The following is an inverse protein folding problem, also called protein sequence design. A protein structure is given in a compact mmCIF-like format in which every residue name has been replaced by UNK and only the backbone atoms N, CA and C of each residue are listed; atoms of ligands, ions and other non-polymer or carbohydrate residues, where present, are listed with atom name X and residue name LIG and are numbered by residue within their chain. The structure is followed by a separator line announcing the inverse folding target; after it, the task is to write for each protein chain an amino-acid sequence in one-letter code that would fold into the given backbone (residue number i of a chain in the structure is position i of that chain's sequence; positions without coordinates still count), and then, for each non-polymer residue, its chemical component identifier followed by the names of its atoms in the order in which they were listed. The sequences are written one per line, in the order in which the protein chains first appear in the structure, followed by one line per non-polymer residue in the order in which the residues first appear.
data_IF_462322689153
#
_entry.id   IF_462322689153
#
_cell.length_a   1.000
_cell.length_b   1.000
_cell.length_c   1.000
_cell.angle_alpha   90.00
_cell.angle_beta   90.00
_cell.angle_gamma   90.00
#
_symmetry.space_group_name_H-M   'P 1'
#
loop_
_entity.id
_entity.type
_entity.pdbx_description
1 polymer ?
#
# COMPACT_ATOMS: atom_id res chain seq x y z
N UNK A 1 -7.07 53.70 23.66
CA UNK A 1 -7.70 55.31 22.78
C UNK A 1 -7.02 54.90 21.53
N UNK A 2 -7.33 54.63 20.44
CA UNK A 2 -7.52 54.75 19.05
C UNK A 2 -8.50 53.79 18.00
N UNK A 3 -9.05 53.98 17.83
CA UNK A 3 -10.20 53.77 16.90
C UNK A 3 -9.81 54.10 15.49
N UNK A 4 -9.85 53.24 14.20
CA UNK A 4 -10.26 53.89 12.54
C UNK A 4 -10.74 52.00 12.43
N UNK A 5 -11.86 52.19 12.17
CA UNK A 5 -12.45 52.17 11.25
C UNK A 5 -12.77 52.44 9.56
N UNK A 6 -13.69 50.90 9.16
CA UNK A 6 -14.03 50.58 8.07
C UNK A 6 -13.31 51.17 6.94
N UNK A 7 -13.41 50.41 6.12
CA UNK A 7 -14.21 50.63 4.72
C UNK A 7 -14.52 49.21 3.80
N UNK A 8 -16.02 49.01 3.67
CA UNK A 8 -16.47 48.43 2.41
C UNK A 8 -16.65 48.55 1.10
N UNK A 9 -15.68 47.70 0.13
CA UNK A 9 -16.59 48.42 -1.25
C UNK A 9 -17.13 47.08 -2.27
N UNK A 10 -18.26 47.39 -1.90
CA UNK A 10 -19.27 46.43 -2.95
C UNK A 10 -19.40 46.68 -4.52
N UNK A 11 -19.03 46.23 -4.89
CA UNK A 11 -19.17 46.58 -6.30
C UNK A 11 -19.85 45.22 -7.71
N UNK A 12 -20.97 45.19 -7.60
CA UNK A 12 -22.02 44.53 -8.25
C UNK A 12 -21.90 45.06 -10.03
N UNK A 13 -21.50 43.71 -10.97
CA UNK A 13 -22.11 44.76 -12.40
C UNK A 13 -22.44 43.13 -12.93
N UNK A 14 -24.13 43.35 -13.08
CA UNK A 14 -24.45 42.65 -14.40
C UNK A 14 -23.92 43.09 -15.20
N UNK A 15 -24.06 42.29 -16.47
CA UNK A 15 -24.18 42.66 -18.13
C UNK A 15 -24.34 41.41 -18.96
N UNK A 16 -25.91 41.36 -19.85
CA UNK A 16 -26.26 40.55 -20.10
C UNK A 16 -26.55 40.57 -21.66
N UNK A 17 -26.41 39.30 -22.18
CA UNK A 17 -26.89 39.01 -23.59
C UNK A 17 -26.28 39.70 -24.80
N UNK A 18 -26.30 38.97 -25.75
CA UNK A 18 -27.18 39.22 -27.03
C UNK A 18 -27.15 37.81 -28.10
N UNK A 19 -27.99 36.96 -28.57
CA UNK A 19 -27.93 36.26 -29.51
C UNK A 19 -27.74 36.67 -30.91
N UNK A 20 -27.27 35.83 -31.94
CA UNK A 20 -28.26 35.85 -33.46
C UNK A 20 -26.77 35.44 -34.22
N UNK A 21 -27.52 34.49 -35.19
CA UNK A 21 -26.95 34.45 -36.84
C UNK A 21 -26.64 33.41 -37.12
N UNK A 22 -27.59 32.80 -37.96
CA UNK A 22 -27.54 31.56 -38.66
C UNK A 22 -26.93 31.92 -40.24
N UNK A 23 -26.24 31.20 -40.64
CA UNK A 23 -26.18 30.94 -42.55
C UNK A 23 -25.55 29.99 -42.88
N UNK A 24 -26.48 28.77 -43.43
CA UNK A 24 -25.98 28.15 -44.28
C UNK A 24 -25.15 27.73 -45.25
N UNK A 25 -24.29 26.29 -45.99
CA UNK A 25 -24.50 26.12 -47.02
C UNK A 25 -23.00 24.61 -47.10
N UNK A 26 -24.08 23.80 -46.98
CA UNK A 26 -23.31 22.54 -48.34
C UNK A 26 -22.71 21.87 -48.20
N UNK A 27 -22.81 20.89 -48.27
CA UNK A 27 -22.67 19.04 -49.22
C UNK A 27 -21.00 18.94 -49.29
N UNK A 28 -21.06 17.65 -48.85
CA UNK A 28 -21.47 16.51 -49.33
C UNK A 28 -20.71 15.20 -48.81
N UNK A 29 -21.16 14.22 -48.53
CA UNK A 29 -20.37 12.91 -48.49
C UNK A 29 -20.31 11.76 -47.41
N UNK A 30 -21.20 11.25 -47.37
CA UNK A 30 -21.18 9.94 -46.28
C UNK A 30 -21.42 8.57 -47.38
N UNK A 31 -20.69 7.55 -47.23
CA UNK A 31 -21.77 6.20 -46.30
C UNK A 31 -20.91 6.06 -45.11
N UNK A 32 -21.69 5.51 -43.73
CA UNK A 32 -22.76 4.68 -43.73
C UNK A 32 -22.98 3.24 -43.77
N UNK A 33 -22.06 2.14 -42.97
CA UNK A 33 -23.19 1.14 -42.31
C UNK A 33 -22.22 0.06 -42.07
N UNK A 34 -22.47 -0.35 -40.72
CA UNK A 34 -23.65 -0.94 -40.38
C UNK A 34 -23.01 -1.50 -38.67
N UNK A 35 -23.96 -1.92 -37.84
CA UNK A 35 -24.48 -2.75 -37.05
C UNK A 35 -24.01 -3.86 -36.31
N UNK A 36 -23.99 -4.18 -35.10
CA UNK A 36 -24.04 -5.32 -34.30
C UNK A 36 -24.81 -5.98 -34.96
N UNK A 37 -25.30 -7.49 -34.60
CA UNK A 37 -26.29 -7.80 -33.63
C UNK A 37 -25.78 -8.81 -32.40
N UNK A 38 -27.02 -8.81 -31.64
CA UNK A 38 -27.12 -9.78 -30.27
C UNK A 38 -26.81 -11.42 -30.66
N UNK A 39 -26.40 -11.85 -30.17
CA UNK A 39 -27.34 -12.99 -28.97
C UNK A 39 -27.58 -13.97 -30.08
N UNK A 40 -27.19 -15.43 -29.52
CA UNK A 40 -28.19 -16.84 -29.28
C UNK A 40 -27.50 -18.00 -28.21
N UNK A 41 -28.39 -18.21 -27.59
CA UNK A 41 -27.74 -19.01 -26.42
C UNK A 41 -27.89 -20.65 -27.33
N UNK A 42 -27.78 -21.95 -26.57
CA UNK A 42 -27.80 -23.28 -26.38
C UNK A 42 -27.16 -24.03 -26.91
N UNK A 43 -26.33 -24.86 -26.58
CA UNK A 43 -26.77 -25.89 -26.09
C UNK A 43 -25.76 -26.79 -24.59
N UNK A 44 -26.86 -27.40 -24.26
CA UNK A 44 -26.66 -28.86 -22.74
C UNK A 44 -26.68 -30.10 -23.73
N UNK A 45 -25.04 -30.54 -23.10
CA UNK A 45 -25.26 -32.35 -23.01
C UNK A 45 -24.40 -32.39 -21.31
N UNK A 46 -25.15 -33.15 -20.76
CA UNK A 46 -24.96 -33.85 -20.25
C UNK A 46 -24.28 -35.52 -20.40
N UNK A 47 -23.17 -35.47 -19.97
CA UNK A 47 -22.94 -37.11 -19.24
C UNK A 47 -22.60 -37.34 -18.06
N UNK A 48 -23.22 -38.08 -17.37
CA UNK A 48 -22.99 -38.52 -16.11
C UNK A 48 -22.37 -40.08 -16.22
N UNK A 49 -21.59 -40.10 -14.90
CA UNK A 49 -21.58 -41.56 -14.19
C UNK A 49 -19.78 -41.79 -14.48
N UNK A 50 -19.58 -42.70 -13.22
CA UNK A 50 -19.67 -43.27 -12.60
C UNK A 50 -18.63 -43.08 -11.39
N UNK A 51 -19.50 -44.13 -9.81
CA UNK A 51 -18.94 -44.12 -8.99
C UNK A 51 -18.29 -45.84 -8.71
N UNK A 52 -16.83 -45.53 -8.85
CA UNK A 52 -16.41 -47.02 -7.71
C UNK A 52 -15.73 -46.43 -6.68
N UNK A 53 -16.19 -47.14 -5.30
CA UNK A 53 -14.73 -47.22 -3.77
C UNK A 53 -14.71 -48.57 -4.08
N UNK A 54 -13.44 -48.70 -3.70
CA UNK A 54 -12.40 -49.57 -2.84
C UNK A 54 -12.40 -49.37 -1.52
N UNK A 55 -12.79 -49.92 -0.28
CA UNK A 55 -11.70 -50.14 0.63
C UNK A 55 -10.57 -51.07 0.70
N UNK A 56 -9.54 -50.76 0.87
CA UNK A 56 -8.81 -51.62 2.12
C UNK A 56 -8.29 -51.30 3.34
N UNK A 57 -8.28 -52.06 4.03
CA UNK A 57 -7.64 -51.58 5.34
C UNK A 57 -6.68 -52.59 5.58
N UNK A 58 -5.02 -51.94 6.76
CA UNK A 58 -4.69 -52.56 6.85
C UNK A 58 -3.15 -52.18 7.78
N UNK A 59 -3.27 -51.55 8.84
CA UNK A 59 -2.50 -51.90 10.35
C UNK A 59 -1.11 -51.77 9.96
N UNK A 60 -1.10 -50.65 11.02
CA UNK A 60 0.06 -50.41 11.75
C UNK A 60 1.38 -51.04 12.23
N UNK A 61 2.52 -49.72 12.31
CA UNK A 61 3.57 -50.29 13.32
C UNK A 61 4.76 -49.21 12.98
N UNK A 62 4.36 -48.50 13.84
CA UNK A 62 5.63 -48.30 14.42
C UNK A 62 6.95 -47.68 14.45
N UNK A 63 7.37 -46.55 15.08
CA UNK A 63 8.60 -46.24 15.96
C UNK A 63 9.29 -44.83 15.17
N UNK A 64 9.73 -44.02 16.13
CA UNK A 64 10.51 -43.12 16.24
C UNK A 64 10.79 -41.50 15.54
N UNK A 65 10.10 -40.65 16.77
CA UNK A 65 9.91 -39.53 16.77
C UNK A 65 11.71 -39.48 16.99
N UNK A 66 12.62 -38.23 16.48
CA UNK A 66 13.51 -37.63 17.31
C UNK A 66 12.87 -35.90 17.60
N UNK A 67 13.22 -35.62 18.41
CA UNK A 67 13.18 -33.93 18.55
C UNK A 67 12.85 -33.28 18.65
N UNK A 68 11.48 -32.73 19.66
CA UNK A 68 10.73 -31.57 19.80
C UNK A 68 11.80 -30.36 20.09
N UNK A 69 12.22 -29.71 19.34
CA UNK A 69 12.76 -28.07 19.34
C UNK A 69 11.80 -27.82 20.12
N UNK A 70 11.85 -27.08 21.39
CA UNK A 70 11.11 -26.34 22.50
C UNK A 70 10.70 -25.00 21.47
N UNK A 71 10.08 -24.93 20.76
CA UNK A 71 9.53 -23.32 20.53
C UNK A 71 9.15 -22.60 21.72
N UNK A 72 9.77 -21.53 22.03
CA UNK A 72 8.82 -20.55 22.93
C UNK A 72 7.42 -20.73 22.77
N UNK A 73 6.70 -21.10 24.21
CA UNK A 73 5.27 -21.31 23.98
C UNK A 73 4.81 -19.65 23.90
N UNK A 74 4.32 -19.62 22.34
CA UNK A 74 3.35 -18.48 21.95
C UNK A 74 2.03 -18.85 22.42
N UNK A 75 1.23 -18.72 23.34
CA UNK A 75 0.19 -19.40 24.06
C UNK A 75 -1.18 -19.09 22.51
N UNK A 76 -1.62 -20.53 22.28
CA UNK A 76 -2.44 -20.30 21.44
C UNK A 76 -3.77 -19.26 21.75
N UNK A 77 -4.01 -18.45 20.38
CA UNK A 77 -4.78 -17.33 20.36
C UNK A 77 -6.50 -17.99 20.60
N UNK A 78 -7.15 -17.27 21.40
CA UNK A 78 -8.50 -17.62 21.71
C UNK A 78 -9.50 -17.82 20.67
N UNK A 79 -10.67 -18.68 21.06
CA UNK A 79 -11.54 -19.15 19.64
C UNK A 79 -12.42 -17.91 19.97
N UNK A 80 -12.66 -16.99 18.57
CA UNK A 80 -13.49 -16.44 18.33
C UNK A 80 -14.28 -16.51 17.31
N UNK A 81 -15.21 -17.63 17.09
CA UNK A 81 -16.08 -17.44 15.81
C UNK A 81 -17.08 -16.32 15.56
N UNK A 82 -17.74 -15.91 16.04
CA UNK A 82 -18.31 -14.97 16.14
C UNK A 82 -17.86 -13.13 16.33
N UNK A 83 -16.73 -13.18 16.20
CA UNK A 83 -16.18 -11.77 16.47
C UNK A 83 -16.13 -11.52 14.87
N UNK A 84 -15.49 -10.16 14.94
CA UNK A 84 -15.15 -9.21 13.77
C UNK A 84 -14.20 -7.85 14.20
N UNK A 85 -13.34 -8.01 13.60
CA UNK A 85 -12.31 -6.57 13.54
C UNK A 85 -12.91 -6.04 12.32
N UNK A 86 -12.79 -4.49 12.13
CA UNK A 86 -12.76 -3.85 11.31
C UNK A 86 -11.56 -2.94 11.28
N UNK A 87 -10.80 -3.15 10.22
CA UNK A 87 -9.27 -2.96 10.00
C UNK A 87 -8.91 -1.99 8.85
N UNK A 88 -8.13 -1.15 9.05
CA UNK A 88 -7.95 0.06 8.26
C UNK A 88 -6.64 -0.53 7.91
N UNK A 89 -6.13 -0.57 6.17
CA UNK A 89 -4.45 -0.60 5.95
C UNK A 89 -4.21 0.26 5.04
N UNK A 90 -2.87 0.81 4.68
CA UNK A 90 -2.08 1.54 3.90
C UNK A 90 -2.10 0.31 2.81
N UNK A 91 -2.59 1.20 1.63
CA UNK A 91 -2.98 0.24 0.21
C UNK A 91 -1.32 -0.42 0.21
N UNK A 92 -0.08 -0.03 0.43
CA UNK A 92 1.27 -0.34 -0.01
C UNK A 92 1.15 -1.62 0.82
N UNK A 93 0.56 -1.75 1.90
CA UNK A 93 1.18 -3.26 2.35
C UNK A 93 -0.20 -3.98 2.34
N UNK A 94 -1.15 -4.06 1.59
CA UNK A 94 -1.97 -4.86 1.35
C UNK A 94 -2.00 -6.31 1.41
N UNK A 95 -0.94 -7.04 0.50
CA UNK A 95 -0.94 -8.31 0.17
C UNK A 95 -0.67 -8.74 1.62
N UNK A 96 0.38 -8.47 2.53
CA UNK A 96 1.59 -9.60 3.96
C UNK A 96 -0.10 -8.60 5.24
N UNK A 97 -0.69 -8.24 4.95
CA UNK A 97 -2.09 -7.49 5.67
C UNK A 97 -2.82 -8.08 5.57
N UNK A 98 -3.23 -8.73 4.34
CA UNK A 98 -4.57 -9.52 3.91
C UNK A 98 -3.58 -11.13 4.65
N UNK A 99 -2.63 -11.69 3.99
CA UNK A 99 -2.26 -12.97 4.66
C UNK A 99 -2.49 -12.88 5.96
N UNK A 100 -1.94 -11.89 6.57
CA UNK A 100 -1.90 -12.19 8.19
C UNK A 100 -3.51 -11.76 9.22
N UNK A 101 -4.19 -10.89 8.27
CA UNK A 101 -5.83 -11.61 8.74
C UNK A 101 -6.49 -12.85 8.30
N UNK A 102 -6.18 -13.62 7.45
CA UNK A 102 -6.57 -14.61 6.97
C UNK A 102 -5.90 -15.54 7.78
N UNK A 103 -4.61 -15.82 8.17
CA UNK A 103 -3.45 -16.48 9.22
C UNK A 103 -4.60 -16.22 11.14
N UNK A 104 -4.87 -14.79 11.17
CA UNK A 104 -5.57 -14.54 12.65
C UNK A 104 -7.23 -15.55 12.39
N UNK A 105 -7.72 -15.39 11.23
CA UNK A 105 -9.32 -16.15 11.32
C UNK A 105 -8.74 -17.79 11.23
N UNK A 106 -8.29 -17.98 10.55
CA UNK A 106 -7.84 -19.63 10.66
C UNK A 106 -7.26 -20.03 11.63
N UNK A 107 -6.89 -18.88 13.02
CA UNK A 107 -6.02 -19.43 14.12
C UNK A 107 -7.42 -19.29 15.21
N UNK A 108 -8.24 -18.35 14.77
CA UNK A 108 -9.34 -18.09 15.60
C UNK A 108 -10.71 -18.12 15.67
N UNK A 109 -11.26 -17.95 14.46
CA UNK A 109 -12.12 -18.36 13.80
C UNK A 109 -12.90 -16.80 13.35
N UNK A 110 -12.33 -15.82 14.56
CA UNK A 110 -12.59 -13.58 13.97
C UNK A 110 -12.51 -13.77 12.91
N UNK A 111 -13.33 -13.08 12.06
CA UNK A 111 -13.57 -12.27 10.94
C UNK A 111 -12.45 -11.04 11.15
N UNK A 112 -11.69 -10.80 9.84
CA UNK A 112 -11.24 -9.60 9.92
C UNK A 112 -11.74 -8.82 8.35
N UNK A 113 -12.17 -7.75 8.32
CA UNK A 113 -12.90 -7.16 7.26
C UNK A 113 -11.82 -5.62 7.32
N UNK A 114 -10.83 -6.30 6.08
CA UNK A 114 -9.74 -5.06 5.95
C UNK A 114 -10.54 -4.15 4.71
N UNK A 115 -9.95 -2.98 5.18
CA UNK A 115 -10.30 -1.96 4.26
C UNK A 115 -8.82 -1.41 4.02
N UNK A 116 -8.60 -1.21 2.26
CA UNK A 116 -7.03 -0.68 2.01
C UNK A 116 -7.42 0.57 0.87
N UNK A 117 -6.49 1.46 1.56
CA UNK A 117 -6.88 2.61 0.87
C UNK A 117 -5.53 3.77 1.46
N UNK A 118 -5.32 4.52 0.82
CA UNK A 118 -4.51 5.68 1.12
C UNK A 118 -4.32 6.22 2.12
N UNK A 119 -3.26 6.98 2.75
CA UNK A 119 -3.62 7.24 4.60
C UNK A 119 -4.48 8.49 4.73
N UNK A 120 -4.96 9.48 3.92
CA UNK A 120 -5.82 10.95 3.76
C UNK A 120 -7.24 10.06 3.80
N UNK A 121 -7.50 9.14 2.68
CA UNK A 121 -9.02 8.10 2.53
C UNK A 121 -9.43 7.80 4.29
N UNK A 122 -8.41 7.16 4.47
CA UNK A 122 -8.48 6.61 5.94
C UNK A 122 -8.43 7.44 6.86
N UNK A 123 -8.16 8.42 7.17
CA UNK A 123 -7.93 9.61 8.34
C UNK A 123 -9.22 10.17 8.07
N UNK A 124 -9.89 10.35 7.02
CA UNK A 124 -11.11 10.78 6.51
C UNK A 124 -12.23 10.02 6.59
N UNK A 125 -12.09 8.61 6.60
CA UNK A 125 -13.00 7.64 7.35
C UNK A 125 -13.26 7.47 8.70
N UNK A 126 -12.18 7.37 9.23
CA UNK A 126 -12.31 7.61 10.88
C UNK A 126 -12.69 8.57 11.19
N UNK A 127 -12.09 10.08 10.72
CA UNK A 127 -13.04 11.17 11.32
C UNK A 127 -14.19 11.62 11.30
N UNK A 128 -14.50 10.86 10.13
CA UNK A 128 -16.45 10.97 9.61
C UNK A 128 -17.49 10.12 10.32
N UNK A 129 -16.77 9.22 10.48
CA UNK A 129 -17.70 7.83 10.77
C UNK A 129 -17.41 7.66 12.07
N UNK A 130 -16.56 7.59 12.70
CA UNK A 130 -16.27 6.97 14.01
C UNK A 130 -15.90 5.87 14.40
N UNK A 131 -15.89 4.82 13.33
CA UNK A 131 -15.84 3.68 12.89
C UNK A 131 -14.46 3.00 12.67
N UNK A 132 -13.64 1.76 13.06
CA UNK A 132 -13.04 1.09 12.96
C UNK A 132 -12.15 0.44 14.28
N UNK A 133 -11.26 -0.84 14.22
CA UNK A 133 -11.05 -1.12 15.55
C UNK A 133 -9.60 -0.83 15.47
N UNK A 134 -8.77 -0.87 14.19
CA UNK A 134 -7.40 -0.53 14.03
C UNK A 134 -7.24 0.30 12.68
N UNK A 135 -6.01 0.85 12.64
CA UNK A 135 -5.05 1.82 11.42
C UNK A 135 -4.14 1.03 11.42
N UNK A 136 -3.90 0.24 10.51
CA UNK A 136 -2.19 -0.13 10.52
C UNK A 136 -1.78 0.92 8.92
N UNK A 137 -0.71 1.97 9.21
CA UNK A 137 -0.39 2.96 8.74
C UNK A 137 1.22 2.99 8.47
N UNK A 138 1.13 3.11 7.33
CA UNK A 138 2.45 3.45 6.12
C UNK A 138 3.58 4.04 7.31
N UNK A 139 3.44 5.26 8.03
CA UNK A 139 4.36 5.68 9.02
C UNK A 139 3.46 6.33 9.93
N UNK A 140 4.16 6.48 11.28
CA UNK A 140 3.57 7.32 12.66
C UNK A 140 3.26 8.71 12.21
N UNK A 141 3.80 9.39 11.30
CA UNK A 141 3.42 10.69 11.28
C UNK A 141 1.92 10.38 9.99
N UNK A 142 1.24 9.30 10.06
CA UNK A 142 -0.02 9.31 8.94
C UNK A 142 -1.25 8.76 9.87
N UNK A 143 -1.01 8.90 11.45
CA UNK A 143 -1.21 9.05 12.58
C UNK A 143 -1.87 10.30 13.58
N UNK A 144 -0.52 11.39 12.62
CA UNK A 144 -0.85 12.69 13.19
C UNK A 144 -2.54 13.48 13.28
N UNK A 145 -2.96 12.97 12.08
CA UNK A 145 -4.47 13.41 11.59
C UNK A 145 -5.50 13.04 12.76
N UNK A 146 -5.47 11.36 13.00
CA UNK A 146 -6.70 11.00 13.86
C UNK A 146 -5.86 10.92 15.16
N UNK A 147 -5.01 11.28 15.97
CA UNK A 147 -4.06 11.05 17.10
C UNK A 147 -5.20 10.94 18.30
N UNK A 148 -6.07 11.48 17.95
CA UNK A 148 -7.42 11.62 19.55
C UNK A 148 -8.15 10.22 18.76
N UNK A 149 -7.83 9.75 18.79
CA UNK A 149 -8.49 8.71 18.07
C UNK A 149 -7.80 7.07 18.22
N UNK A 150 -6.18 7.80 18.32
CA UNK A 150 -5.76 6.42 18.75
C UNK A 150 -5.82 6.25 20.47
N UNK A 151 -6.26 5.13 20.82
CA UNK A 151 -5.81 4.38 22.21
C UNK A 151 -4.73 3.70 22.60
N UNK A 152 -3.61 3.07 21.38
CA UNK A 152 -2.91 2.39 21.83
C UNK A 152 -1.91 2.26 20.57
N UNK A 153 -0.44 2.61 20.25
CA UNK A 153 0.46 1.68 19.05
C UNK A 153 1.06 1.21 19.73
N UNK A 154 1.67 0.08 18.60
CA UNK A 154 3.04 -0.68 18.07
C UNK A 154 3.50 -0.80 16.83
N UNK A 155 4.64 -0.59 16.65
CA UNK A 155 5.45 -0.45 15.40
C UNK A 155 5.77 -1.71 15.04
N UNK A 156 5.55 -2.60 14.07
CA UNK A 156 5.13 -3.66 13.56
C UNK A 156 6.81 -4.19 12.95
N UNK A 157 7.01 -3.33 11.84
CA UNK A 157 8.51 -3.71 11.07
C UNK A 157 8.94 -2.13 10.28
N UNK A 158 9.76 -2.07 9.60
CA UNK A 158 10.44 -0.85 8.94
C UNK A 158 10.16 -0.82 7.62
N UNK A 159 10.09 0.46 7.36
CA UNK A 159 9.58 0.82 6.34
C UNK A 159 10.74 1.73 5.80
N UNK A 160 11.19 1.00 4.98
CA UNK A 160 12.60 1.53 4.34
C UNK A 160 13.02 1.89 3.00
N UNK A 161 13.04 3.50 2.87
CA UNK A 161 13.58 4.05 1.58
C UNK A 161 14.93 3.46 1.23
N UNK A 162 14.79 3.17 -0.10
CA UNK A 162 16.48 2.75 -0.76
C UNK A 162 16.84 3.70 -2.21
N UNK A 163 17.54 3.38 -2.41
CA UNK A 163 18.28 3.86 -4.02
C UNK A 163 18.40 2.74 -4.70
N UNK A 164 17.90 2.42 -5.50
CA UNK A 164 17.99 1.29 -6.64
C UNK A 164 17.89 1.56 -7.64
N UNK A 165 18.78 0.97 -8.41
CA UNK A 165 19.28 0.96 -10.27
C UNK A 165 18.82 -0.07 -10.50
N UNK A 166 19.05 -0.26 -12.50
CA UNK A 166 19.09 -1.25 -12.47
C UNK A 166 19.86 -2.17 -12.53
N UNK A 167 19.82 -3.45 -12.83
CA UNK A 167 20.61 -4.78 -12.58
C UNK A 167 22.08 -4.50 -13.57
N UNK A 168 23.07 -4.81 -12.33
CA UNK A 168 24.46 -4.59 -13.09
C UNK A 168 24.77 -2.79 -12.78
N UNK A 169 23.99 -2.37 -12.28
CA UNK A 169 24.28 -0.93 -12.16
C UNK A 169 25.22 -0.02 -13.68
N UNK A 170 24.77 0.23 -14.81
CA UNK A 170 25.49 0.58 -15.27
C UNK A 170 25.86 1.95 -15.48
N UNK A 171 25.00 2.67 -14.66
CA UNK A 171 25.96 4.26 -13.97
C UNK A 171 26.78 4.19 -13.37
N UNK A 172 27.24 2.81 -12.41
CA UNK A 172 28.19 3.02 -11.50
C UNK A 172 27.47 3.96 -10.13
N UNK A 173 26.46 4.01 -10.01
CA UNK A 173 25.84 4.85 -8.56
C UNK A 173 25.73 4.23 -7.38
N UNK A 174 26.96 4.68 -6.38
CA UNK A 174 26.89 4.32 -5.45
C UNK A 174 26.10 5.25 -3.85
N UNK A 175 25.51 6.08 -4.65
CA UNK A 175 24.92 6.85 -3.67
C UNK A 175 24.18 7.92 -4.07
N UNK A 176 23.25 9.28 -3.21
CA UNK A 176 22.57 9.95 -3.59
C UNK A 176 23.04 11.47 -4.50
N UNK A 177 25.00 11.40 -4.49
CA UNK A 177 25.23 12.46 -4.92
C UNK A 177 25.67 12.05 -6.38
N UNK A 178 25.46 10.25 -6.94
CA UNK A 178 25.76 10.18 -8.37
C UNK A 178 24.78 10.39 -8.80
N UNK A 179 23.14 10.82 -8.60
CA UNK A 179 21.73 11.40 -9.42
C UNK A 179 22.38 12.41 -9.77
N UNK A 180 23.37 13.33 -10.01
CA UNK A 180 23.97 14.37 -10.49
C UNK A 180 24.49 14.04 -11.67
N UNK A 181 25.36 12.68 -11.81
CA UNK A 181 26.11 12.79 -12.80
C UNK A 181 25.56 13.28 -13.93
N UNK A 182 26.29 13.02 -15.11
CA UNK A 182 25.70 13.30 -16.63
C UNK A 182 25.11 12.17 -17.12
N UNK A 183 23.78 12.38 -17.77
CA UNK A 183 23.01 11.59 -17.87
C UNK A 183 22.31 10.14 -17.51
N UNK A 184 22.59 10.71 -16.18
CA UNK A 184 22.10 9.76 -14.85
C UNK A 184 20.25 10.61 -15.04
N UNK A 185 19.48 9.41 -15.08
CA UNK A 185 18.14 9.87 -14.34
C UNK A 185 17.17 9.31 -13.80
N UNK A 186 16.45 9.98 -13.07
CA UNK A 186 15.84 9.59 -12.11
C UNK A 186 14.32 9.24 -11.88
N UNK A 187 13.65 8.18 -11.59
CA UNK A 187 12.08 7.64 -11.11
C UNK A 187 12.42 8.01 -9.84
N UNK A 188 10.85 9.05 -9.31
CA UNK A 188 10.53 8.67 -8.02
C UNK A 188 8.80 9.20 -7.88
N UNK A 189 9.07 8.77 -6.76
CA UNK A 189 7.20 9.02 -6.25
C UNK A 189 6.33 10.54 -5.94
N UNK A 190 5.40 10.86 -6.34
CA UNK A 190 4.77 12.07 -6.99
C UNK A 190 5.18 12.59 -5.56
N UNK A 191 5.75 14.08 -5.19
CA UNK A 191 6.49 14.54 -4.18
C UNK A 191 5.05 15.15 -3.30
N UNK A 192 3.81 15.30 -4.04
CA UNK A 192 2.73 15.71 -3.49
C UNK A 192 1.87 14.86 -2.64
N UNK A 193 1.72 13.93 -3.44
CA UNK A 193 0.73 12.80 -2.79
C UNK A 193 0.93 11.26 -2.28
N UNK A 194 2.60 10.68 -2.56
CA UNK A 194 3.18 9.95 -2.42
C UNK A 194 4.20 10.01 -0.64
N UNK A 195 4.42 9.44 0.23
CA UNK A 195 5.17 9.47 1.39
C UNK A 195 6.68 9.28 0.74
N UNK A 196 6.97 8.32 0.16
CA UNK A 196 8.21 7.92 -0.94
C UNK A 196 8.58 9.12 -1.58
N UNK A 197 7.65 9.98 -2.26
CA UNK A 197 8.21 11.30 -3.41
C UNK A 197 8.08 12.08 -2.11
N UNK A 198 8.16 12.15 -1.44
CA UNK A 198 8.18 12.98 0.03
C UNK A 198 9.48 12.78 0.88
N UNK A 199 9.90 11.60 0.92
CA UNK A 199 11.44 11.58 1.24
C UNK A 199 12.24 11.95 0.25
N UNK A 200 12.24 11.05 -0.89
CA UNK A 200 12.65 10.79 -1.94
C UNK A 200 13.43 12.89 -1.86
N UNK A 201 12.19 13.76 -2.18
CA UNK A 201 12.64 15.06 -2.06
C UNK A 201 13.32 15.54 -1.28
N UNK A 202 12.60 15.01 0.44
CA UNK A 202 13.68 15.32 1.15
C UNK A 202 14.90 15.05 1.55
N UNK A 203 15.50 13.94 1.33
CA UNK A 203 16.76 13.18 1.26
C UNK A 203 17.63 14.28 0.32
N UNK A 204 17.07 13.93 -1.21
CA UNK A 204 18.14 15.23 -2.29
C UNK A 204 17.71 16.50 -1.46
N UNK A 205 16.98 17.02 -1.39
CA UNK A 205 17.08 18.69 -0.69
C UNK A 205 17.97 18.60 0.45
N UNK A 206 17.95 17.55 1.37
CA UNK A 206 18.84 17.90 2.44
C UNK A 206 20.32 17.45 2.33
N UNK A 207 20.78 16.74 1.24
CA UNK A 207 22.24 16.35 0.67
C UNK A 207 22.09 17.68 -0.50
N UNK A 208 21.42 18.98 -0.78
CA UNK A 208 21.79 19.52 -1.18
C UNK A 208 21.63 19.37 -2.91
N UNK A 209 21.08 18.63 -3.57
CA UNK A 209 21.23 18.02 -5.15
C UNK A 209 19.64 18.18 -5.65
N UNK A 210 18.66 18.03 -4.91
CA UNK A 210 17.58 18.07 -5.28
C UNK A 210 17.19 18.72 -6.99
N UNK A 211 17.60 20.31 -6.81
CA UNK A 211 17.62 20.90 -8.07
C UNK A 211 17.89 20.69 -9.24
N UNK A 212 19.74 19.73 -8.91
CA UNK A 212 20.47 19.47 -9.90
C UNK A 212 20.23 17.86 -10.82
N UNK A 213 19.21 16.89 -10.19
CA UNK A 213 18.84 15.49 -10.42
C UNK A 213 17.58 15.52 -11.50
N UNK A 214 17.91 15.12 -13.04
CA UNK A 214 17.21 14.85 -13.76
C UNK A 214 16.10 13.60 -13.34
N UNK A 215 15.30 14.34 -12.87
CA UNK A 215 13.66 13.73 -12.85
C UNK A 215 12.74 13.26 -14.10
N UNK A 216 13.16 12.28 -14.33
CA UNK A 216 12.83 11.38 -15.86
C UNK A 216 10.91 11.76 -15.87
N UNK A 217 10.54 11.08 -14.70
CA UNK A 217 8.87 10.61 -14.70
C UNK A 217 8.77 10.70 -13.26
N UNK A 218 7.83 10.84 -12.67
CA UNK A 218 7.08 10.63 -11.16
C UNK A 218 6.19 9.66 -11.18
N UNK A 219 5.75 8.57 -10.22
CA UNK A 219 4.85 7.84 -10.85
C UNK A 219 3.43 8.24 -9.05
N UNK A 220 2.52 7.11 -9.23
CA UNK A 220 1.73 7.53 -8.46
C UNK A 220 1.84 6.12 -7.25
N UNK A 221 2.41 5.17 -7.95
CA UNK A 221 2.71 4.20 -6.93
C UNK A 221 4.18 3.42 -6.85
N UNK A 222 4.72 2.98 -6.13
CA UNK A 222 5.68 2.30 -5.31
C UNK A 222 6.34 0.96 -6.20
N UNK A 223 5.43 0.24 -6.85
CA UNK A 223 5.42 -0.80 -7.51
C UNK A 223 5.55 -0.38 -9.24
N UNK A 224 5.18 1.05 -9.37
CA UNK A 224 5.20 1.24 -10.41
C UNK A 224 6.45 1.86 -10.81
N UNK A 225 7.44 2.71 -9.94
CA UNK A 225 8.61 3.02 -9.99
C UNK A 225 9.82 1.47 -10.23
N UNK A 226 9.63 0.55 -9.45
CA UNK A 226 10.02 -0.27 -9.82
C UNK A 226 9.91 -0.83 -11.11
N UNK A 227 8.91 -1.27 -11.80
CA UNK A 227 8.53 -1.73 -12.92
C UNK A 227 8.85 -0.63 -13.99
N UNK A 228 9.25 -0.01 -13.85
CA UNK A 228 9.85 1.42 -14.92
C UNK A 228 11.31 1.29 -14.84
N UNK A 229 12.08 1.36 -13.79
CA UNK A 229 13.32 1.12 -13.59
C UNK A 229 13.49 -0.41 -13.87
N UNK A 230 12.90 -1.11 -14.22
CA UNK A 230 13.28 -2.97 -14.59
C UNK A 230 13.21 -2.86 -16.47
N UNK A 231 12.54 -1.92 -16.30
CA UNK A 231 11.85 -1.59 -17.95
C UNK A 231 12.79 -0.60 -18.86
N UNK A 232 13.92 -0.38 -17.60
CA UNK A 232 15.20 0.73 -18.34
C UNK A 232 14.35 2.10 -18.94
N UNK A 233 13.79 2.43 -18.46
CA UNK A 233 13.16 4.17 -18.37
C UNK A 233 13.54 5.35 -17.33
N UNK A 234 14.28 4.83 -16.58
CA UNK A 234 15.38 5.62 -15.88
C UNK A 234 16.70 4.95 -15.15
N UNK A 235 17.95 5.13 -14.79
CA UNK A 235 19.02 4.60 -14.03
C UNK A 235 18.86 4.44 -12.67
N UNK A 236 18.17 5.42 -11.78
CA UNK A 236 17.92 4.79 -10.76
C UNK A 236 16.32 5.14 -10.43
N UNK A 237 15.99 4.77 -9.03
CA UNK A 237 14.68 4.98 -8.33
C UNK A 237 14.95 5.64 -7.05
N UNK A 238 14.13 6.22 -6.13
CA UNK A 238 14.16 5.88 -5.06
C UNK A 238 12.50 5.62 -4.26
N UNK A 239 12.81 4.32 -3.81
CA UNK A 239 11.67 3.38 -4.10
C UNK A 239 11.92 2.74 -2.38
N UNK A 240 10.52 1.64 -1.98
CA UNK A 240 10.45 1.25 -0.48
C UNK A 240 11.54 -0.01 -1.12
N UNK A 241 12.05 -0.48 -0.02
CA UNK A 241 12.96 -1.96 -0.33
C UNK A 241 12.37 -3.24 -0.21
N UNK A 242 11.04 -2.98 -0.13
CA UNK A 242 9.80 -4.71 -0.40
C UNK A 242 9.07 -4.05 -1.71
N UNK A 243 9.41 -3.27 -2.78
CA UNK A 243 8.98 -3.22 -3.61
C UNK A 243 10.49 -3.32 -4.78
N UNK A 244 11.62 -3.75 -4.14
CA UNK A 244 12.61 -4.20 -5.10
C UNK A 244 13.14 -5.24 -5.36
N UNK A 245 11.91 -6.05 -5.10
CA UNK A 245 12.41 -7.69 -5.57
C UNK A 245 11.78 -8.22 -7.47
N UNK A 246 11.33 -7.31 -8.06
CA UNK A 246 11.40 -7.44 -9.40
C UNK A 246 12.66 -7.02 -10.04
N UNK A 247 12.66 -8.65 -10.65
CA UNK A 247 13.62 -9.32 -12.02
C UNK A 247 14.40 -7.59 -12.43
N UNK A 248 15.71 -7.49 -12.94
CA UNK A 248 15.86 -6.37 -13.19
C UNK A 248 16.24 -5.00 -12.40
N UNK A 249 16.21 -4.97 -11.08
CA UNK A 249 16.23 -4.04 -9.78
C UNK A 249 17.54 -4.77 -9.27
N UNK A 250 18.03 -3.40 -8.92
CA UNK A 250 19.29 -3.87 -7.67
C UNK A 250 19.03 -2.38 -6.97
N UNK A 251 19.46 -3.40 -5.57
CA UNK A 251 19.67 -1.72 -4.60
C UNK A 251 21.28 -1.42 -4.18
N UNK A 252 21.19 -0.24 -4.38
CA UNK A 252 22.73 0.28 -4.04
C UNK A 252 23.22 0.00 -2.43
N UNK A 253 24.30 -0.24 -1.97
CA UNK A 253 24.66 -0.48 -1.16
C UNK A 253 24.84 0.90 -0.31
N UNK A 254 24.15 1.48 0.01
CA UNK A 254 24.30 3.18 0.86
C UNK A 254 23.58 3.61 1.95
N UNK A 255 23.87 4.23 2.69
CA UNK A 255 23.13 4.93 3.87
C UNK A 255 22.59 6.15 3.79
N UNK A 256 22.54 7.04 2.77
CA UNK A 256 21.99 7.99 2.81
C UNK A 256 20.80 8.01 2.98
N UNK A 257 20.32 7.21 2.62
CA UNK A 257 18.45 6.69 3.20
C UNK A 257 18.44 6.35 4.77
N UNK A 258 19.28 6.12 5.19
CA UNK A 258 19.24 5.92 6.51
C UNK A 258 18.06 6.79 7.37
N UNK A 259 18.31 7.63 8.04
CA UNK A 259 17.67 8.61 8.21
C UNK A 259 16.78 8.69 8.19
N UNK A 260 16.18 8.73 7.28
CA UNK A 260 14.49 8.76 6.45
C UNK A 260 13.74 7.33 6.66
N UNK A 261 14.29 5.85 7.56
CA UNK A 261 13.69 4.64 8.27
C UNK A 261 12.46 5.39 8.95
N UNK A 262 11.38 4.75 8.54
CA UNK A 262 10.25 4.44 9.19
C UNK A 262 9.56 3.35 9.70
N UNK A 263 8.97 3.69 10.69
CA UNK A 263 8.48 2.73 11.26
C UNK A 263 6.63 2.14 10.58
N UNK A 264 6.07 1.13 10.62
CA UNK A 264 4.49 0.78 10.47
C UNK A 264 3.77 0.54 11.56
N UNK A 265 3.32 1.12 12.32
CA UNK A 265 2.51 1.35 13.41
C UNK A 265 1.22 0.50 13.03
N UNK A 266 0.96 -0.23 13.97
CA UNK A 266 -0.61 -0.91 14.29
C UNK A 266 -1.18 0.22 15.07
N UNK A 267 -2.16 0.85 14.89
CA UNK A 267 -2.95 2.02 15.80
C UNK A 267 -4.33 1.50 16.55
N UNK A 268 -4.46 1.06 17.29
CA UNK A 268 -5.65 1.12 18.24
C UNK A 268 -6.68 2.17 18.15
N UNK A 269 -7.87 1.94 17.95
CA UNK A 269 -8.69 3.07 18.05
C UNK A 269 -9.34 3.26 18.90
N UNK A 270 -10.09 4.64 19.82
CA UNK A 270 -10.62 4.51 21.04
C UNK A 270 -12.27 4.16 20.45
N UNK A 271 -12.72 3.94 19.19
CA UNK A 271 -13.77 3.68 18.82
C UNK A 271 -14.06 2.33 18.47
N UNK A 272 -12.93 1.12 18.16
CA UNK A 272 -13.24 -0.34 18.29
C UNK A 272 -14.15 -0.89 19.15
N UNK A 273 -15.37 -1.73 18.16
CA UNK A 273 -16.51 -2.27 18.68
C UNK A 273 -16.33 -3.10 19.14
N UNK A 274 -14.91 -3.88 19.34
CA UNK A 274 -15.14 -5.30 19.78
C UNK A 274 -13.48 -5.56 20.39
N UNK A 275 -13.16 -5.32 21.86
CA UNK A 275 -12.41 -4.84 22.24
C UNK A 275 -11.51 -6.16 22.49
N UNK A 276 -12.62 -7.01 22.90
CA UNK A 276 -11.91 -8.96 23.45
C UNK A 276 -10.99 -9.12 21.99
N UNK A 277 -11.63 -9.52 21.00
CA UNK A 277 -10.86 -9.40 19.37
C UNK A 277 -9.90 -8.94 19.03
N UNK A 278 -9.71 -7.57 19.44
CA UNK A 278 -8.50 -6.26 19.23
C UNK A 278 -7.77 -6.33 20.26
N UNK A 279 -7.97 -6.77 20.97
CA UNK A 279 -6.56 -7.06 22.17
C UNK A 279 -6.00 -8.75 21.92
N UNK A 280 -7.23 -9.83 21.26
CA UNK A 280 -6.17 -11.14 20.82
C UNK A 280 -5.59 -10.32 19.49
N UNK A 281 -6.06 -9.48 18.75
CA UNK A 281 -5.22 -9.46 17.38
C UNK A 281 -4.24 -8.81 17.79
N UNK A 282 -4.03 -7.27 18.73
CA UNK A 282 -2.89 -6.80 18.84
C UNK A 282 -1.58 -7.96 19.68
N UNK A 283 -2.10 -9.17 20.44
CA UNK A 283 -1.33 -9.76 20.38
C UNK A 283 -0.79 -11.33 19.29
N UNK A 284 -1.98 -11.37 18.25
CA UNK A 284 -1.20 -12.39 17.59
C UNK A 284 -0.08 -11.58 16.67
N UNK A 285 -0.26 -10.10 16.65
CA UNK A 285 0.96 -8.95 15.92
C UNK A 285 2.02 -9.83 16.26
N UNK A 286 2.16 -10.34 17.76
CA UNK A 286 3.64 -10.48 18.30
C UNK A 286 4.37 -11.88 17.83
N UNK A 287 2.62 -12.61 17.13
CA UNK A 287 3.66 -13.95 16.47
C UNK A 287 4.63 -13.94 15.89
N UNK A 288 5.71 -15.32 15.58
CA UNK A 288 6.39 -15.98 15.06
C UNK A 288 5.66 -15.54 13.65
N UNK A 289 4.29 -16.69 13.50
CA UNK A 289 3.84 -16.46 11.96
C UNK A 289 3.19 -14.94 11.26
N UNK A 290 3.33 -13.83 12.34
CA UNK A 290 2.97 -12.58 11.23
C UNK A 290 4.41 -12.02 11.04
N UNK A 291 5.59 -12.38 11.68
CA UNK A 291 6.85 -12.02 11.56
C UNK A 291 7.02 -12.53 10.15
N UNK A 292 7.19 -14.01 10.51
CA UNK A 292 7.39 -14.63 9.14
C UNK A 292 6.60 -14.30 8.09
N UNK A 293 5.23 -13.51 8.14
CA UNK A 293 4.47 -13.31 6.98
C UNK A 293 5.79 -11.47 6.71
N UNK A 294 5.95 -10.75 7.20
CA UNK A 294 6.17 -9.60 7.13
C UNK A 294 7.31 -9.98 6.38
N UNK A 295 8.78 -10.84 6.98
CA UNK A 295 9.74 -10.88 6.14
C UNK A 295 9.69 -11.70 4.52
N UNK A 296 8.73 -12.51 4.77
CA UNK A 296 8.31 -12.96 3.25
C UNK A 296 8.36 -12.12 2.03
N UNK A 297 7.51 -10.74 2.77
CA UNK A 297 7.41 -9.30 1.97
C UNK A 297 7.87 -8.56 1.80
N UNK A 298 9.34 -8.90 2.71
CA UNK A 298 10.62 -8.21 2.07
C UNK A 298 10.76 -6.74 2.77
N UNK A 299 9.75 -7.23 4.46
CA UNK A 299 9.99 -6.21 5.46
C UNK A 299 11.17 -6.64 6.41
N UNK A 300 11.64 -5.96 7.48
CA UNK A 300 12.40 -6.10 8.60
C UNK A 300 11.59 -5.91 9.63
N UNK A 301 11.80 -6.85 10.81
CA UNK A 301 10.89 -6.62 11.99
C UNK A 301 12.23 -5.45 12.77
N UNK A 302 11.03 -4.62 13.74
CA UNK A 302 11.24 -3.61 14.51
C UNK A 302 12.13 -4.43 15.89
N UNK A 303 12.83 -4.62 16.17
CA UNK A 303 13.88 -5.20 17.46
C UNK A 303 13.44 -4.32 18.63
#
# INVERSE_FOLDING_TARGET
MKKRTFAIFLAASLGASILGGCSKGNEAGSPAVSAAPSATAQDQTDAKQEQTAASAKSSASGTSQPGAGTSADNPKPPDLPSHTLMIYCGAGMAAPFQEIADAFKDATGCQVNATYANAGQIQSQITTTEEGDMFVAGSGDELKPVESYVEDKKDLVKHIPVLAVQSGNPKNITGLSDLTGDGVSLIMGDVDSTPIGKIAKKAMTDAGIFDQVKIEATTATAPQMSTALAAGEADAAIVWKENCDAEGVEIVDTKDLDPYIKTIPAASLSCASDKDALAAFNQYLDSDTVKEIWVKYGYEIVE
#
